data_IF_026984495085
#
_entry.id   IF_026984495085
#
_cell.length_a   1.000
_cell.length_b   1.000
_cell.length_c   1.000
_cell.angle_alpha   90.00
_cell.angle_beta   90.00
_cell.angle_gamma   90.00
#
_symmetry.space_group_name_H-M   'P 1'
#
loop_
_entity.id
_entity.type
_entity.pdbx_description
1 polymer ?
#
# COMPACT_ATOMS: atom_id res chain seq x y z
N UNK A 1 3.02 -1.04 -10.74
CA UNK A 1 4.13 -2.02 -12.10
C UNK A 1 3.56 -1.53 -13.87
N UNK A 2 2.40 -1.60 -14.19
CA UNK A 2 2.39 -1.52 -15.49
C UNK A 2 2.26 -0.22 -15.88
N UNK A 3 2.45 1.12 -15.44
CA UNK A 3 2.39 2.11 -15.54
C UNK A 3 3.52 2.50 -15.17
N UNK A 4 4.34 2.45 -14.45
CA UNK A 4 5.61 3.23 -14.24
C UNK A 4 7.03 2.50 -14.12
N UNK A 5 7.09 0.95 -14.26
CA UNK A 5 7.80 0.37 -14.07
C UNK A 5 8.22 -0.36 -13.09
N UNK A 6 9.30 -1.48 -12.72
CA UNK A 6 9.13 -1.93 -11.31
C UNK A 6 10.16 -0.77 -10.76
N UNK A 7 10.74 -0.22 -11.22
CA UNK A 7 11.68 0.85 -10.63
C UNK A 7 10.79 2.38 -10.15
N UNK A 8 9.62 2.06 -10.50
CA UNK A 8 9.19 3.73 -10.89
C UNK A 8 8.87 4.13 -9.10
N UNK A 9 8.67 3.10 -8.21
CA UNK A 9 9.24 3.73 -6.56
C UNK A 9 9.97 3.82 -5.97
N UNK A 10 11.37 3.60 -6.49
CA UNK A 10 12.84 3.82 -6.21
C UNK A 10 12.84 4.70 -5.50
N UNK A 11 13.63 5.43 -4.08
CA UNK A 11 13.87 6.61 -3.40
C UNK A 11 12.60 7.04 -2.99
N UNK A 12 11.22 6.63 -2.92
CA UNK A 12 10.18 7.10 -2.42
C UNK A 12 9.41 6.50 -1.75
N UNK A 13 8.74 6.51 -0.81
CA UNK A 13 7.10 5.98 -0.15
C UNK A 13 6.25 6.21 -1.27
N UNK A 14 5.37 5.30 -1.27
CA UNK A 14 4.18 4.72 -1.70
C UNK A 14 3.05 4.91 -0.83
N UNK A 15 1.71 5.81 -0.78
CA UNK A 15 0.90 5.68 0.05
C UNK A 15 -0.20 5.08 -1.20
N UNK A 16 -0.86 4.28 -0.82
CA UNK A 16 -2.17 3.63 -1.63
C UNK A 16 -3.58 4.30 -0.72
N UNK A 17 -3.79 4.98 -1.35
CA UNK A 17 -5.16 5.64 -1.18
C UNK A 17 -6.93 5.65 -1.64
N UNK A 18 -7.47 6.15 -1.49
CA UNK A 18 -8.93 5.85 -2.18
C UNK A 18 -9.84 5.32 -1.64
N UNK A 19 -11.09 4.97 -2.34
CA UNK A 19 -12.44 3.98 -1.65
C UNK A 19 -11.86 2.69 -2.19
N UNK A 20 -11.24 2.40 -2.88
CA UNK A 20 -10.81 0.94 -2.96
C UNK A 20 -10.07 0.59 -2.41
N UNK A 21 -8.75 1.11 -1.60
CA UNK A 21 -8.07 0.51 -0.69
C UNK A 21 -8.62 0.78 0.91
N UNK A 22 -9.88 1.47 1.17
CA UNK A 22 -10.71 1.54 2.09
C UNK A 22 -11.29 0.68 2.36
N UNK A 23 -12.03 0.38 0.98
CA UNK A 23 -13.36 -0.82 0.82
C UNK A 23 -12.56 -2.33 1.62
N UNK A 24 -11.13 -2.42 1.30
CA UNK A 24 -10.22 -3.85 1.68
C UNK A 24 -10.66 -4.27 3.11
N UNK A 25 -10.22 -5.20 3.48
CA UNK A 25 -9.72 -5.71 5.11
C UNK A 25 -8.63 -5.61 5.00
N UNK A 26 -7.72 -5.51 6.40
CA UNK A 26 -6.42 -5.01 6.67
C UNK A 26 -5.74 -6.10 5.92
N UNK A 27 -6.24 -7.44 5.95
CA UNK A 27 -5.12 -8.47 5.52
C UNK A 27 -4.61 -7.76 3.64
N UNK A 28 -5.88 -7.21 3.35
CA UNK A 28 -5.28 -6.96 1.47
C UNK A 28 -4.83 -5.81 1.37
N UNK A 29 -4.76 -5.06 2.77
CA UNK A 29 -4.10 -3.84 2.67
C UNK A 29 -2.75 -4.47 3.00
N UNK A 30 -2.29 -4.96 4.03
CA UNK A 30 -1.31 -5.97 3.78
C UNK A 30 -0.33 -6.12 2.85
N UNK A 31 -1.27 -7.40 2.02
CA UNK A 31 -0.47 -7.83 0.90
C UNK A 31 -0.25 -6.23 -0.19
N UNK A 32 -1.24 -5.34 -0.15
CA UNK A 32 -0.95 -4.26 -1.12
C UNK A 32 0.49 -3.33 -0.53
N UNK A 33 0.82 -2.92 0.74
CA UNK A 33 1.68 -2.82 1.20
C UNK A 33 2.81 -3.46 0.85
N UNK A 34 2.97 -4.82 1.39
CA UNK A 34 3.84 -5.79 0.95
C UNK A 34 4.64 -6.11 -0.42
N UNK A 35 3.58 -5.24 -1.44
CA UNK A 35 4.12 -5.67 -2.99
C UNK A 35 4.97 -4.53 -3.03
N UNK A 36 4.65 -3.52 -2.13
CA UNK A 36 5.18 -2.34 -2.59
C UNK A 36 7.27 -2.98 -3.00
N UNK A 37 7.58 -3.83 -2.50
CA UNK A 37 8.74 -3.61 -2.66
C UNK A 37 9.12 -4.20 -4.04
N UNK A 38 7.85 -4.67 -5.09
CA UNK A 38 8.04 -5.18 -6.17
C UNK A 38 8.43 -3.83 -7.51
N UNK A 39 7.35 -2.57 -6.59
CA UNK A 39 7.78 -1.13 -7.40
C UNK A 39 8.95 -0.52 -6.94
N UNK A 40 10.05 -1.19 -6.00
CA UNK A 40 11.04 -0.61 -5.59
C UNK A 40 10.73 0.54 -4.77
N UNK A 41 9.75 0.81 -4.04
CA UNK A 41 9.43 1.73 -3.49
C UNK A 41 10.30 1.22 -1.54
N UNK A 42 10.34 2.62 -1.03
CA UNK A 42 11.39 2.56 0.28
C UNK A 42 10.68 1.60 1.32
N UNK A 43 9.19 2.17 0.88
CA UNK A 43 8.23 1.68 1.75
C UNK A 43 6.30 2.22 1.46
N UNK A 44 5.24 1.03 2.25
CA UNK A 44 4.54 1.65 1.59
C UNK A 44 3.34 1.61 2.65
N UNK A 45 2.55 2.62 2.32
CA UNK A 45 1.66 2.92 3.71
C UNK A 45 -0.07 3.03 3.00
N UNK A 46 -0.91 2.94 4.32
CA UNK A 46 -1.92 3.19 4.31
C UNK A 46 -2.37 3.72 5.33
N UNK A 47 -3.46 4.77 5.44
CA UNK A 47 -3.78 5.59 6.34
C UNK A 47 -4.52 4.67 7.49
N UNK A 48 -4.48 4.99 8.71
CA UNK A 48 -5.35 4.16 9.49
C UNK A 48 -6.67 4.57 9.53
N UNK A 49 -7.31 3.67 9.74
CA UNK A 49 -9.05 3.75 9.72
C UNK A 49 -9.62 2.58 10.68
N UNK A 50 -11.09 2.79 10.86
CA UNK A 50 -11.61 1.93 12.25
C UNK A 50 -10.93 0.33 12.42
N UNK A 51 -10.97 -0.16 10.81
CA UNK A 51 -10.92 -1.42 10.23
C UNK A 51 -9.42 -1.66 11.18
N UNK A 52 -8.45 -0.63 11.34
CA UNK A 52 -7.34 -0.88 11.57
C UNK A 52 -6.89 -0.77 13.13
N UNK A 53 -8.16 0.08 13.35
CA UNK A 53 -8.29 -0.15 14.99
C UNK A 53 -8.40 -1.19 15.90
N UNK A 54 -9.66 -1.81 14.98
CA UNK A 54 -10.20 -3.18 15.45
C UNK A 54 -9.44 -4.50 15.34
N UNK A 55 -8.03 -4.35 14.38
CA UNK A 55 -7.47 -5.36 14.21
C UNK A 55 -6.61 -5.22 14.94
N UNK A 56 -6.24 -4.70 16.29
CA UNK A 56 -5.09 -4.00 17.32
C UNK A 56 -5.37 -5.43 18.80
#
# INVERSE_FOLDING_TARGET
>A
LRRFGVGGGSGHVVEYAGRAVRDLEIEGRLTLCNMGTEFAAFTAIVAPDEKTLDHL
#
